data_IF_688088255792
#
_entry.id   IF_688088255792
#
_cell.length_a   1.000
_cell.length_b   1.000
_cell.length_c   1.000
_cell.angle_alpha   90.00
_cell.angle_beta   90.00
_cell.angle_gamma   90.00
#
_symmetry.space_group_name_H-M   'P 1'
#
loop_
_entity.id
_entity.type
_entity.pdbx_description
1 polymer ?
#
# COMPACT_ATOMS: atom_id res chain seq x y z
N UNK A 1 30.68 -8.32 10.28
CA UNK A 1 31.14 -7.66 10.84
C UNK A 1 32.15 -8.28 11.81
N UNK A 2 32.30 -9.01 12.37
CA UNK A 2 33.66 -9.75 13.45
C UNK A 2 34.29 -10.61 12.47
N UNK A 3 33.82 -11.33 11.10
CA UNK A 3 34.26 -12.34 10.42
C UNK A 3 34.68 -11.33 9.12
N UNK A 4 34.70 -10.01 8.68
CA UNK A 4 34.98 -9.18 8.15
C UNK A 4 36.38 -8.99 8.38
N UNK A 5 36.49 -8.35 9.77
CA UNK A 5 37.87 -7.98 10.59
C UNK A 5 38.99 -8.97 10.89
N UNK A 6 38.20 -10.13 10.65
CA UNK A 6 39.05 -11.41 10.47
C UNK A 6 40.07 -11.51 9.32
N UNK A 7 39.37 -11.60 8.30
CA UNK A 7 40.15 -11.53 7.04
C UNK A 7 40.86 -10.42 6.67
N UNK A 8 40.34 -9.13 7.64
CA UNK A 8 41.32 -8.04 7.41
C UNK A 8 42.90 -7.65 8.16
N UNK A 9 43.02 -8.75 9.32
CA UNK A 9 44.00 -8.91 9.69
C UNK A 9 45.08 -10.05 8.84
N UNK A 10 44.66 -10.69 8.34
CA UNK A 10 45.61 -11.67 7.49
C UNK A 10 45.90 -11.32 5.99
N UNK A 11 44.95 -10.21 5.84
CA UNK A 11 45.66 -9.71 4.31
C UNK A 11 46.49 -8.54 4.29
N UNK A 12 46.48 -7.89 5.56
CA UNK A 12 47.31 -7.07 6.10
C UNK A 12 49.12 -7.29 6.35
N UNK A 13 49.26 -8.69 6.82
CA UNK A 13 50.25 -9.39 6.47
C UNK A 13 50.81 -9.62 5.58
N UNK A 14 50.02 -10.39 4.48
CA UNK A 14 50.53 -10.36 3.18
C UNK A 14 50.70 -9.33 2.33
N UNK A 15 50.19 -8.00 1.99
CA UNK A 15 50.48 -7.46 1.32
C UNK A 15 51.04 -6.30 2.06
N UNK A 16 52.20 -6.20 2.86
CA UNK A 16 53.04 -5.40 3.42
C UNK A 16 54.50 -5.65 2.96
N UNK A 17 54.80 -7.12 2.97
CA UNK A 17 55.78 -7.80 2.50
C UNK A 17 56.18 -6.93 0.78
N UNK A 18 55.28 -6.69 0.04
CA UNK A 18 55.47 -6.48 -1.46
C UNK A 18 55.58 -4.84 -2.11
N UNK A 19 55.41 -4.05 -1.05
CA UNK A 19 55.42 -2.74 -1.43
C UNK A 19 56.20 -1.65 -0.58
N UNK A 20 57.55 -1.44 -1.27
CA UNK A 20 58.87 -0.27 -1.43
C UNK A 20 57.96 0.37 -0.05
N UNK A 21 58.73 0.29 1.04
CA UNK A 21 58.36 1.17 2.25
C UNK A 21 59.25 2.99 2.17
N UNK A 22 59.85 2.95 0.84
CA UNK A 22 60.23 4.12 0.23
C UNK A 22 59.17 5.35 0.06
N UNK A 23 58.07 5.17 -0.45
CA UNK A 23 57.27 6.09 -1.21
C UNK A 23 55.96 6.43 -0.05
N UNK A 24 56.36 5.71 1.02
CA UNK A 24 55.37 5.76 2.25
C UNK A 24 55.56 7.06 3.58
N UNK A 25 56.77 7.02 3.14
CA UNK A 25 57.01 8.79 3.91
C UNK A 25 56.68 9.92 3.19
N UNK A 26 55.19 10.71 3.26
CA UNK A 26 54.79 11.72 3.15
C UNK A 26 55.98 12.85 3.56
N UNK A 27 56.82 13.04 3.69
CA UNK A 27 57.84 13.84 4.00
C UNK A 27 57.21 15.81 3.98
N UNK A 28 56.20 15.78 3.65
CA UNK A 28 54.96 16.91 3.96
C UNK A 28 54.08 17.07 4.81
N UNK A 29 54.05 15.83 5.78
CA UNK A 29 52.96 15.38 6.93
C UNK A 29 53.00 16.83 7.83
N UNK A 30 51.95 17.56 8.02
CA UNK A 30 51.84 18.80 9.17
C UNK A 30 52.13 17.96 10.33
N UNK A 31 52.77 18.08 11.00
CA UNK A 31 54.04 17.84 12.38
C UNK A 31 52.84 17.57 13.28
N UNK A 32 51.29 18.50 13.13
CA UNK A 32 50.12 18.32 14.20
C UNK A 32 49.69 17.25 13.87
N UNK A 33 48.83 16.97 12.83
CA UNK A 33 48.39 15.51 12.38
C UNK A 33 48.88 14.46 12.59
N UNK A 34 50.56 14.73 12.63
CA UNK A 34 51.48 13.45 12.49
C UNK A 34 51.34 13.22 14.13
N UNK A 35 51.62 13.88 15.23
CA UNK A 35 51.21 14.38 16.39
C UNK A 35 50.14 13.40 16.72
N UNK A 36 49.31 14.23 16.82
CA UNK A 36 47.70 13.85 17.11
C UNK A 36 47.16 12.01 16.58
N UNK A 37 47.77 11.58 15.84
CA UNK A 37 47.73 10.10 14.91
C UNK A 37 48.46 9.14 15.78
N UNK A 38 49.66 9.57 16.74
CA UNK A 38 50.93 9.08 17.22
C UNK A 38 50.20 8.73 18.76
N UNK A 39 49.72 10.05 19.04
CA UNK A 39 49.33 9.63 20.50
C UNK A 39 47.58 9.13 20.84
N UNK A 40 46.95 8.66 19.29
CA UNK A 40 45.92 7.68 19.10
C UNK A 40 46.45 6.31 19.17
N UNK A 41 47.58 6.19 18.16
CA UNK A 41 48.17 4.89 18.46
C UNK A 41 48.89 4.14 19.45
N UNK A 42 48.92 4.79 20.40
CA UNK A 42 49.52 5.04 21.63
C UNK A 42 48.32 4.18 22.32
N UNK A 43 47.15 5.16 22.70
CA UNK A 43 45.83 4.97 23.25
C UNK A 43 45.24 3.49 22.57
N UNK A 44 45.90 3.30 21.27
CA UNK A 44 44.79 2.16 20.63
C UNK A 44 45.53 0.69 20.93
N UNK A 45 47.21 0.96 21.13
CA UNK A 45 48.20 -0.09 21.54
C UNK A 45 47.64 0.26 22.98
N UNK A 46 47.44 0.87 23.99
CA UNK A 46 47.12 0.62 25.68
C UNK A 46 46.07 -0.79 26.08
N UNK A 47 45.10 -1.47 25.92
CA UNK A 47 44.44 -2.71 25.89
C UNK A 47 45.61 -3.66 25.84
N UNK A 48 45.88 -3.98 24.61
CA UNK A 48 47.27 -4.84 24.07
C UNK A 48 47.90 -4.99 24.72
N UNK A 49 48.61 -3.86 25.48
CA UNK A 49 49.66 -3.43 26.33
C UNK A 49 49.46 -4.27 27.77
N UNK A 50 48.09 -3.86 28.19
CA UNK A 50 48.08 -3.82 30.05
C UNK A 50 46.99 -4.80 30.12
N UNK A 51 46.16 -4.89 29.30
CA UNK A 51 45.34 -6.51 29.18
C UNK A 51 45.40 -7.74 28.37
N UNK A 52 46.12 -7.57 27.49
CA UNK A 52 46.50 -8.62 26.53
C UNK A 52 45.41 -8.38 25.33
N UNK A 53 44.92 -8.34 25.10
CA UNK A 53 44.22 -7.93 23.73
C UNK A 53 43.52 -6.72 23.36
N UNK A 54 43.40 -6.54 21.57
CA UNK A 54 43.02 -5.39 21.21
C UNK A 54 41.48 -4.79 21.74
N UNK A 55 41.27 -3.57 21.84
CA UNK A 55 40.57 -2.54 22.35
C UNK A 55 38.86 -2.90 21.45
N UNK A 56 38.76 -4.06 20.83
CA UNK A 56 37.53 -4.38 20.37
C UNK A 56 37.46 -5.46 20.99
N UNK A 57 38.75 -6.46 21.65
CA UNK A 57 37.75 -7.58 22.48
C UNK A 57 37.85 -7.40 23.44
N UNK A 58 37.53 -6.55 24.39
CA UNK A 58 37.47 -6.11 25.38
C UNK A 58 35.98 -5.85 25.61
N UNK A 59 35.45 -6.81 27.06
CA UNK A 59 34.09 -6.83 27.69
C UNK A 59 33.55 -5.54 27.94
N UNK A 60 32.55 -5.30 27.22
CA UNK A 60 31.58 -3.94 27.54
C UNK A 60 31.17 -3.88 28.64
N UNK A 61 31.09 -3.76 29.76
CA UNK A 61 30.20 -4.08 30.73
C UNK A 61 30.08 -2.41 31.60
N UNK A 62 29.12 -2.61 32.42
CA UNK A 62 28.72 -1.12 33.36
C UNK A 62 29.96 -0.92 34.34
N UNK A 63 30.98 -1.87 34.39
CA UNK A 63 32.29 -1.53 35.51
C UNK A 63 33.67 -0.81 34.50
N UNK A 64 33.39 -1.24 33.07
CA UNK A 64 34.27 -1.31 32.43
C UNK A 64 34.09 0.03 31.36
N UNK A 65 32.71 -0.10 31.05
CA UNK A 65 32.00 1.36 29.78
C UNK A 65 32.63 2.37 29.48
N UNK A 66 33.18 3.18 31.24
CA UNK A 66 33.46 4.42 30.67
C UNK A 66 34.91 4.51 30.27
N UNK A 67 35.75 3.38 30.88
CA UNK A 67 37.00 3.61 30.50
C UNK A 67 37.10 2.94 28.87
N UNK A 68 36.83 1.69 28.41
CA UNK A 68 36.15 1.52 26.90
C UNK A 68 36.23 2.46 26.35
N UNK A 69 35.09 3.77 26.67
CA UNK A 69 34.89 4.25 25.78
C UNK A 69 35.80 6.07 25.65
N UNK A 70 36.65 5.67 26.90
CA UNK A 70 37.39 6.87 26.96
C UNK A 70 38.94 6.40 26.12
N UNK A 71 39.18 5.24 26.01
CA UNK A 71 39.88 4.70 25.26
C UNK A 71 39.80 4.72 23.69
N UNK A 72 38.06 4.21 23.34
CA UNK A 72 37.74 4.42 22.24
C UNK A 72 38.07 5.69 21.23
N UNK A 73 37.57 6.81 22.49
CA UNK A 73 37.80 8.24 21.73
C UNK A 73 39.04 8.88 21.43
N UNK A 74 40.54 8.25 22.79
CA UNK A 74 41.63 8.29 22.30
C UNK A 74 42.35 7.88 21.24
N UNK A 75 41.61 6.48 21.03
CA UNK A 75 42.24 5.87 20.13
C UNK A 75 42.10 6.19 17.80
N UNK A 76 40.78 7.55 18.46
CA UNK A 76 40.63 8.15 17.36
C UNK A 76 41.71 8.77 16.45
N UNK A 77 41.65 8.37 15.38
CA UNK A 77 42.74 8.78 14.27
C UNK A 77 43.97 7.87 14.36
N UNK A 78 44.06 6.63 15.08
CA UNK A 78 45.11 5.54 14.79
C UNK A 78 45.60 5.28 13.82
N UNK A 79 44.69 4.81 12.86
CA UNK A 79 44.92 3.66 11.51
C UNK A 79 45.19 4.99 10.76
N UNK A 80 46.18 6.25 10.64
CA UNK A 80 46.87 6.89 9.62
C UNK A 80 47.63 6.70 9.26
N UNK A 81 48.04 5.42 8.79
CA UNK A 81 49.40 4.85 8.27
C UNK A 81 49.04 5.07 6.41
N UNK A 82 50.00 5.40 6.15
CA UNK A 82 50.16 5.20 4.36
C UNK A 82 49.78 4.04 3.62
N UNK A 83 50.44 3.08 4.44
CA UNK A 83 50.10 1.65 3.70
C UNK A 83 48.38 1.19 4.14
N UNK A 84 47.52 1.92 5.17
CA UNK A 84 46.32 1.70 5.05
C UNK A 84 45.39 2.65 3.99
N UNK A 85 45.86 3.88 3.57
CA UNK A 85 45.26 4.91 3.00
C UNK A 85 43.93 4.24 1.56
N UNK A 86 45.13 3.62 1.00
CA UNK A 86 43.85 3.36 0.35
C UNK A 86 42.36 1.88 0.43
N UNK A 87 43.12 0.98 1.60
CA UNK A 87 41.68 0.47 2.52
C UNK A 87 40.95 1.38 2.75
N UNK A 88 41.41 2.37 4.23
CA UNK A 88 40.95 3.54 4.44
C UNK A 88 39.64 4.27 3.25
N UNK A 89 40.29 4.70 2.23
CA UNK A 89 39.53 5.45 0.72
C UNK A 89 38.47 4.38 1.21
N UNK A 90 38.80 3.23 0.61
CA UNK A 90 37.61 2.11 0.32
C UNK A 90 36.75 1.79 0.87
N UNK A 91 37.01 1.88 2.37
CA UNK A 91 35.78 1.43 3.55
C UNK A 91 35.48 2.40 4.78
N UNK A 92 36.00 4.07 4.53
CA UNK A 92 36.01 5.08 5.07
C UNK A 92 35.12 5.90 3.76
N UNK A 93 35.29 5.78 2.92
CA UNK A 93 34.89 6.84 1.25
C UNK A 93 35.36 8.19 1.36
N UNK A 94 37.33 8.43 1.62
CA UNK A 94 37.94 9.29 1.51
C UNK A 94 37.87 10.11 2.53
N UNK A 95 37.09 9.81 4.02
CA UNK A 95 37.39 10.68 5.30
C UNK A 95 38.71 10.43 5.72
N UNK A 96 39.35 11.25 6.21
CA UNK A 96 40.64 11.26 6.59
C UNK A 96 40.64 11.06 8.44
N UNK A 97 41.75 11.51 9.24
CA UNK A 97 41.35 11.61 10.77
C UNK A 97 41.14 12.70 10.99
N UNK A 98 41.08 13.92 10.00
CA UNK A 98 40.68 15.54 10.72
C UNK A 98 39.32 15.32 10.48
N UNK A 99 38.41 14.33 9.39
CA UNK A 99 36.70 14.04 9.46
C UNK A 99 36.52 13.21 10.94
N UNK A 100 37.06 12.72 11.77
CA UNK A 100 36.71 12.14 12.52
C UNK A 100 35.91 12.94 13.81
N UNK A 101 34.75 12.69 13.87
CA UNK A 101 34.28 13.65 15.12
C UNK A 101 34.26 13.08 16.58
N UNK A 102 35.20 12.01 16.82
CA UNK A 102 35.93 11.58 17.98
C UNK A 102 37.37 12.14 18.02
N UNK A 103 38.26 12.47 17.39
CA UNK A 103 39.41 13.19 17.21
C UNK A 103 38.77 14.49 17.60
N UNK A 104 37.98 15.17 16.74
CA UNK A 104 37.39 16.69 16.94
C UNK A 104 36.50 16.78 18.39
N UNK A 105 36.15 15.90 19.31
CA UNK A 105 35.79 15.93 20.59
C UNK A 105 36.94 15.71 21.30
N UNK A 106 37.72 15.55 21.28
CA UNK A 106 38.84 15.11 21.69
C UNK A 106 39.74 16.81 22.25
N UNK A 107 39.79 17.12 20.82
CA UNK A 107 40.42 18.33 20.57
C UNK A 107 39.65 20.07 21.23
N UNK A 108 38.54 19.43 21.06
CA UNK A 108 37.15 20.62 21.21
C UNK A 108 37.11 20.48 23.07
N UNK A 109 36.88 19.31 23.82
CA UNK A 109 36.81 18.98 24.59
C UNK A 109 37.51 17.93 26.09
N UNK A 110 38.95 18.17 25.69
CA UNK A 110 39.81 17.58 26.65
C UNK A 110 39.23 17.32 28.05
N UNK A 111 38.45 18.17 28.58
CA UNK A 111 38.45 18.27 30.00
C UNK A 111 37.36 17.17 30.35
N UNK A 112 36.23 16.49 29.25
CA UNK A 112 35.74 16.01 29.23
C UNK A 112 36.13 14.29 29.25
N UNK A 113 36.98 14.44 28.31
CA UNK A 113 38.41 12.96 28.27
C UNK A 113 38.66 12.71 29.91
N UNK A 114 39.17 13.44 30.35
CA UNK A 114 40.13 14.22 31.74
C UNK A 114 38.84 13.62 32.98
N UNK A 115 37.59 13.93 32.19
CA UNK A 115 36.78 13.42 33.49
C UNK A 115 36.36 12.23 33.75
N UNK A 116 36.51 12.02 32.09
CA UNK A 116 35.87 10.17 32.09
C UNK A 116 36.52 9.14 32.70
N UNK A 117 38.23 9.46 32.75
CA UNK A 117 39.61 8.66 33.09
C UNK A 117 39.01 8.43 34.89
N UNK A 118 38.20 9.37 35.41
CA UNK A 118 38.01 9.25 37.10
C UNK A 118 36.39 9.48 37.69
N UNK A 119 35.28 9.74 36.45
CA UNK A 119 34.00 9.55 36.89
C UNK A 119 33.31 8.52 35.71
N UNK A 120 32.51 7.75 36.14
CA UNK A 120 31.98 7.02 35.57
C UNK A 120 30.98 7.19 34.64
N UNK A 121 30.44 7.16 33.18
CA UNK A 121 29.59 7.45 31.92
C UNK A 121 27.89 7.79 32.37
N UNK A 122 27.91 7.34 33.46
CA UNK A 122 26.50 7.61 34.41
C UNK A 122 26.09 8.53 35.05
N UNK A 123 27.42 9.02 35.78
CA UNK A 123 27.70 10.21 36.55
C UNK A 123 27.76 11.53 35.62
N UNK A 124 28.16 11.42 34.41
CA UNK A 124 27.91 12.59 33.51
C UNK A 124 26.58 13.29 33.53
N UNK A 125 27.05 14.70 33.19
CA UNK A 125 25.20 15.48 32.89
C UNK A 125 25.36 15.14 31.66
N UNK A 126 23.85 15.53 31.15
CA UNK A 126 23.04 15.38 30.03
C UNK A 126 23.75 15.80 29.24
N UNK A 127 24.07 17.14 29.04
CA UNK A 127 24.67 17.77 27.83
C UNK A 127 26.26 17.18 27.39
N UNK A 128 27.19 16.35 28.16
CA UNK A 128 28.17 15.65 28.31
C UNK A 128 28.29 14.27 27.66
N UNK A 129 26.76 13.86 28.13
CA UNK A 129 26.00 12.31 27.37
C UNK A 129 26.07 12.62 26.25
N UNK A 130 25.03 14.02 25.53
CA UNK A 130 24.81 14.28 24.34
C UNK A 130 25.84 14.89 23.61
N UNK A 131 27.24 15.45 24.02
CA UNK A 131 28.18 15.21 23.42
C UNK A 131 29.11 14.27 22.83
N UNK A 132 29.18 13.45 23.48
CA UNK A 132 29.82 12.03 23.20
C UNK A 132 28.91 11.25 22.37
N UNK A 133 27.44 11.21 22.60
CA UNK A 133 26.81 10.40 21.65
C UNK A 133 26.44 11.11 19.92
N UNK A 134 26.70 12.58 20.18
CA UNK A 134 27.04 12.94 18.58
C UNK A 134 28.11 12.90 18.17
N UNK A 135 29.41 12.49 18.89
CA UNK A 135 30.44 12.25 18.25
C UNK A 135 30.64 10.89 17.97
N UNK A 136 29.60 9.65 18.83
CA UNK A 136 30.25 8.66 18.54
C UNK A 136 29.22 8.55 16.88
N UNK A 137 28.22 8.70 16.73
CA UNK A 137 27.10 8.97 15.37
C UNK A 137 28.01 9.24 14.33
N UNK A 138 28.47 10.27 14.59
CA UNK A 138 29.40 11.19 13.50
C UNK A 138 30.89 10.12 13.34
N UNK A 139 31.39 9.51 14.29
CA UNK A 139 32.01 8.26 13.84
C UNK A 139 31.65 7.18 12.79
N UNK A 140 30.75 6.59 13.38
CA UNK A 140 29.86 5.75 12.79
C UNK A 140 29.52 6.02 11.29
N UNK A 141 29.29 7.39 10.83
CA UNK A 141 28.54 8.05 9.55
C UNK A 141 30.06 7.65 8.94
N UNK A 142 31.07 7.67 9.10
CA UNK A 142 32.56 7.34 8.76
C UNK A 142 32.34 5.98 7.92
N UNK A 143 31.96 5.17 8.01
CA UNK A 143 31.54 3.58 8.07
C UNK A 143 30.97 3.88 6.48
N UNK A 144 31.19 3.10 5.33
CA UNK A 144 30.97 2.83 4.53
C UNK A 144 29.58 1.94 4.34
N UNK A 145 29.86 1.32 5.26
CA UNK A 145 28.73 -0.09 5.41
C UNK A 145 27.11 0.78 6.31
N UNK A 146 27.87 1.72 7.21
CA UNK A 146 26.90 2.43 7.96
C UNK A 146 25.99 3.66 6.85
N UNK A 147 26.79 3.91 5.94
CA UNK A 147 26.14 5.25 4.52
C UNK A 147 25.01 3.92 3.90
N UNK A 148 25.81 2.56 3.26
CA UNK A 148 24.86 1.74 2.25
C UNK A 148 23.69 1.57 2.98
N UNK A 149 23.82 1.07 4.66
CA UNK A 149 22.71 0.56 5.48
C UNK A 149 21.56 1.66 5.46
N UNK A 150 21.96 2.93 5.73
CA UNK A 150 21.11 4.24 5.56
C UNK A 150 20.42 4.59 4.25
N UNK A 151 21.19 4.37 3.46
CA UNK A 151 21.26 4.74 2.04
C UNK A 151 19.67 3.27 1.69
N UNK A 152 19.80 1.99 1.56
CA UNK A 152 19.40 0.96 1.23
C UNK A 152 17.56 1.21 2.03
N UNK A 153 17.76 1.30 3.52
CA UNK A 153 16.73 2.22 4.54
C UNK A 153 15.57 3.04 3.95
N UNK A 154 16.57 4.18 3.33
CA UNK A 154 15.79 5.47 2.48
C UNK A 154 15.40 4.86 1.48
N UNK A 155 15.62 3.88 0.24
CA UNK A 155 14.88 3.60 -0.26
C UNK A 155 14.07 2.76 -0.07
N UNK A 156 14.12 2.09 0.46
CA UNK A 156 13.03 0.91 1.11
C UNK A 156 11.57 1.85 1.66
N UNK A 157 12.26 2.87 2.39
CA UNK A 157 11.01 3.74 2.88
C UNK A 157 10.54 4.48 1.70
N UNK A 158 11.12 4.39 0.52
CA UNK A 158 10.42 5.50 -0.33
C UNK A 158 9.35 4.72 -0.95
N UNK A 159 9.79 3.46 -1.47
CA UNK A 159 9.29 2.48 -2.03
C UNK A 159 7.88 2.12 -1.09
N UNK A 160 8.27 2.00 -0.46
CA UNK A 160 7.00 1.49 1.17
C UNK A 160 5.60 3.07 0.96
N UNK A 161 6.19 4.12 1.00
CA UNK A 161 5.65 5.40 0.85
C UNK A 161 4.54 5.60 -0.33
N UNK A 162 5.50 5.05 -1.42
CA UNK A 162 4.88 5.10 -2.95
C UNK A 162 3.80 3.71 -2.48
N UNK A 163 4.29 2.92 -2.23
CA UNK A 163 2.86 1.74 -2.28
C UNK A 163 1.67 1.90 -1.10
N UNK A 164 2.01 2.59 -0.47
CA UNK A 164 0.82 3.18 0.76
C UNK A 164 0.21 4.05 0.06
N UNK A 165 0.80 4.77 -0.98
CA UNK A 165 0.03 5.86 -2.18
C UNK A 165 -1.06 5.32 -2.86
N UNK A 166 -0.70 4.08 -3.54
CA UNK A 166 -1.11 3.25 -4.55
C UNK A 166 -2.08 2.75 -3.56
N UNK A 167 -2.07 2.15 -3.44
CA UNK A 167 -2.90 1.72 -2.21
C UNK A 167 -4.34 2.35 -1.37
N UNK A 168 -3.83 3.67 -1.18
CA UNK A 168 -5.05 4.63 -0.89
C UNK A 168 -5.91 5.40 -2.20
N UNK A 169 -4.68 5.63 -3.23
CA UNK A 169 -5.67 5.36 -4.52
C UNK A 169 -6.71 4.82 -4.86
N UNK A 170 -6.35 3.29 -4.64
CA UNK A 170 -6.92 2.17 -5.48
C UNK A 170 -8.26 1.78 -4.19
N UNK A 171 -8.23 1.95 -3.12
CA UNK A 171 -9.08 1.74 -1.59
C UNK A 171 -10.50 3.03 -2.48
N UNK A 172 -10.13 4.08 -3.13
CA UNK A 172 -10.97 5.35 -3.06
C UNK A 172 -11.47 4.93 -4.58
N UNK A 173 -10.89 4.17 -5.33
CA UNK A 173 -11.68 3.81 -6.53
C UNK A 173 -12.24 2.91 -6.26
N UNK A 174 -11.94 1.60 -5.38
CA UNK A 174 -13.12 1.03 -5.21
C UNK A 174 -14.12 1.62 -4.53
N UNK A 175 -14.01 2.14 -3.75
CA UNK A 175 -15.07 3.12 -2.53
C UNK A 175 -16.09 3.64 -3.83
N UNK A 176 -15.90 4.47 -4.80
CA UNK A 176 -16.77 5.13 -5.79
C UNK A 176 -17.08 4.26 -6.97
N UNK A 177 -16.40 3.12 -6.92
CA UNK A 177 -17.14 1.92 -8.05
C UNK A 177 -17.68 1.15 -7.05
N UNK A 178 -18.37 0.70 -5.85
CA UNK A 178 -18.97 0.50 -5.00
C UNK A 178 -20.06 1.00 -4.78
N UNK A 179 -19.72 2.56 -4.73
CA UNK A 179 -21.26 3.24 -4.80
C UNK A 179 -22.11 3.35 -6.01
N UNK A 180 -21.25 3.50 -7.29
CA UNK A 180 -22.26 3.18 -8.38
C UNK A 180 -22.68 2.11 -8.89
N UNK A 181 -22.08 0.62 -8.77
CA UNK A 181 -22.60 -0.34 -8.51
C UNK A 181 -23.54 -0.39 -7.91
N UNK A 182 -23.83 0.04 -6.53
CA UNK A 182 -25.22 -0.09 -5.71
C UNK A 182 -26.20 0.99 -6.34
N UNK A 183 -26.05 2.07 -6.77
CA UNK A 183 -27.20 3.01 -7.81
C UNK A 183 -27.47 2.10 -8.88
N UNK A 184 -26.57 1.47 -9.51
CA UNK A 184 -27.09 0.83 -10.48
C UNK A 184 -28.00 -0.19 -10.04
N UNK A 185 -27.80 -1.37 -9.34
CA UNK A 185 -28.67 -2.44 -9.16
C UNK A 185 -29.96 -1.38 -8.55
N UNK A 186 -30.04 -0.58 -7.71
CA UNK A 186 -31.13 0.57 -7.32
C UNK A 186 -31.88 0.31 -8.25
N UNK A 187 -31.25 1.12 -9.19
CA UNK A 187 -31.97 1.58 -11.00
C UNK A 187 -32.45 0.03 -11.55
N UNK A 188 -31.85 -0.64 -11.60
CA UNK A 188 -32.42 -1.97 -12.09
C UNK A 188 -33.21 -2.65 -11.74
N UNK A 189 -33.05 -3.16 -10.32
CA UNK A 189 -34.51 -3.29 -9.42
C UNK A 189 -35.66 -2.35 -9.76
N UNK A 190 -35.83 -1.46 -9.40
CA UNK A 190 -36.80 -0.05 -9.79
C UNK A 190 -37.20 -0.39 -11.10
N UNK A 191 -36.74 -0.98 -12.38
CA UNK A 191 -36.81 -0.75 -13.50
C UNK A 191 -37.92 -2.15 -14.00
N UNK A 192 -37.01 -3.23 -13.13
CA UNK A 192 -37.73 -4.79 -13.00
C UNK A 192 -39.64 -4.64 -12.51
N UNK A 193 -39.03 -3.85 -10.78
CA UNK A 193 -40.70 -3.65 -10.15
C UNK A 193 -41.43 -3.16 -11.19
N UNK A 194 -41.02 -1.94 -12.02
CA UNK A 194 -41.84 -1.10 -12.99
C UNK A 194 -42.46 -2.42 -14.12
N UNK A 195 -41.46 -3.00 -14.92
CA UNK A 195 -42.14 -3.78 -15.60
C UNK A 195 -42.82 -5.09 -15.14
N UNK A 196 -42.82 -5.63 -14.02
CA UNK A 196 -43.60 -6.27 -13.31
C UNK A 196 -44.39 -5.59 -12.63
N UNK A 197 -44.96 -4.56 -12.70
CA UNK A 197 -46.22 -3.89 -12.31
C UNK A 197 -47.13 -3.34 -13.66
N UNK A 198 -46.18 -3.27 -14.59
CA UNK A 198 -46.86 -3.27 -15.91
C UNK A 198 -47.90 -4.60 -16.69
N UNK A 199 -46.58 -5.74 -16.16
CA UNK A 199 -47.14 -6.60 -17.01
C UNK A 199 -48.22 -7.64 -15.83
N UNK A 200 -48.21 -7.70 -15.00
CA UNK A 200 -49.49 -7.23 -13.71
C UNK A 200 -50.73 -6.75 -14.21
N UNK A 201 -50.52 -5.41 -14.16
CA UNK A 201 -51.76 -4.55 -14.78
C UNK A 201 -52.21 -5.06 -16.38
N UNK A 202 -50.92 -5.57 -17.17
CA UNK A 202 -51.73 -5.57 -18.86
C UNK A 202 -52.68 -7.37 -18.71
N UNK A 203 -52.00 -8.22 -17.24
CA UNK A 203 -52.86 -9.38 -17.12
C UNK A 203 -54.44 -9.46 -16.54
N UNK A 204 -54.28 -8.08 -15.58
CA UNK A 204 -55.61 -8.03 -15.03
C UNK A 204 -56.33 -7.66 -16.37
N UNK A 205 -56.07 -6.70 -17.24
CA UNK A 205 -56.60 -6.21 -18.48
C UNK A 205 -57.25 -7.07 -19.20
N UNK A 206 -56.49 -7.95 -19.17
CA UNK A 206 -56.80 -9.73 -19.83
C UNK A 206 -57.52 -10.51 -19.06
N UNK A 207 -57.34 -10.34 -18.52
CA UNK A 207 -58.60 -11.29 -16.96
C UNK A 207 -59.94 -10.68 -17.33
N UNK A 208 -60.06 -8.86 -17.22
CA UNK A 208 -61.06 -8.02 -16.81
C UNK A 208 -62.17 -8.24 -18.66
N UNK A 209 -60.78 -8.48 -19.53
CA UNK A 209 -61.26 -8.65 -20.77
C UNK A 209 -62.21 -9.94 -21.06
N UNK A 210 -61.41 -11.14 -20.43
CA UNK A 210 -61.93 -12.58 -20.53
C UNK A 210 -63.58 -12.62 -19.62
N UNK A 211 -63.88 -11.58 -18.98
CA UNK A 211 -64.77 -12.02 -18.01
C UNK A 211 -65.97 -12.62 -18.41
N UNK A 212 -66.75 -13.51 -18.00
CA UNK A 212 -67.48 -14.12 -18.70
C UNK A 212 -68.97 -13.88 -19.24
N UNK A 213 -69.17 -12.46 -18.22
CA UNK A 213 -70.64 -11.92 -18.32
C UNK A 213 -70.53 -11.28 -20.16
N UNK A 214 -69.42 -10.63 -20.38
CA UNK A 214 -69.99 -10.60 -21.70
C UNK A 214 -69.96 -11.66 -22.91
N UNK A 215 -69.34 -12.72 -22.86
CA UNK A 215 -69.27 -13.78 -23.66
C UNK A 215 -70.76 -14.41 -23.32
N UNK A 216 -71.17 -14.59 -22.43
CA UNK A 216 -73.08 -14.68 -21.93
C UNK A 216 -73.92 -13.88 -22.68
N UNK A 217 -73.38 -12.47 -22.40
CA UNK A 217 -74.50 -11.93 -22.75
C UNK A 217 -74.34 -11.60 -24.49
N UNK A 218 -72.86 -11.88 -25.39
CA UNK A 218 -73.25 -11.84 -26.61
C UNK A 218 -73.44 -12.70 -27.37
N UNK A 219 -73.56 -14.22 -26.91
CA UNK A 219 -74.36 -15.06 -26.97
C UNK A 219 -76.03 -15.12 -26.70
N UNK A 220 -76.38 -14.43 -25.59
CA UNK A 220 -77.65 -14.20 -25.66
C UNK A 220 -78.41 -13.37 -26.66
N UNK A 221 -77.47 -11.88 -27.05
CA UNK A 221 -78.12 -11.25 -28.03
C UNK A 221 -77.99 -12.22 -29.84
N UNK A 222 -77.64 -12.99 -29.46
CA UNK A 222 -76.97 -13.67 -31.07
C UNK A 222 -77.87 -14.81 -30.85
N UNK A 223 -78.65 -15.73 -29.66
CA UNK A 223 -79.47 -16.26 -29.54
C UNK A 223 -81.02 -15.63 -29.63
N UNK A 224 -81.44 -14.26 -29.26
CA UNK A 224 -82.71 -13.67 -29.43
C UNK A 224 -82.54 -12.93 -31.29
N UNK A 225 -81.76 -12.96 -31.58
CA UNK A 225 -81.84 -12.12 -32.83
C UNK A 225 -81.85 -13.55 -33.77
N UNK A 226 -81.78 -14.48 -33.58
CA UNK A 226 -81.72 -16.30 -34.31
C UNK A 226 -83.34 -16.15 -34.10
N UNK A 227 -84.09 -15.99 -33.00
CA UNK A 227 -85.24 -16.11 -32.29
C UNK A 227 -86.21 -15.22 -33.72
N UNK A 228 -85.83 -14.27 -33.65
CA UNK A 228 -86.23 -13.12 -34.20
C UNK A 228 -86.67 -13.35 -35.76
N UNK A 229 -85.48 -13.32 -35.93
CA UNK A 229 -85.25 -14.58 -37.59
C UNK A 229 -86.26 -15.28 -37.78
N UNK A 230 -86.56 -16.19 -36.73
CA UNK A 230 -87.17 -17.07 -37.68
C UNK A 230 -88.85 -16.83 -36.96
N UNK A 231 -89.16 -16.17 -36.20
CA UNK A 231 -90.25 -15.58 -35.34
C UNK A 231 -91.03 -15.00 -37.26
N UNK A 232 -89.38 -14.07 -37.53
CA UNK A 232 -90.23 -12.99 -38.82
C UNK A 232 -90.49 -14.37 -40.41
N UNK A 233 -89.48 -15.63 -40.39
CA UNK A 233 -90.24 -16.42 -41.48
C UNK A 233 -91.44 -16.73 -41.12
N UNK A 234 -91.77 -16.89 -39.83
CA UNK A 234 -92.81 -18.13 -39.68
C UNK A 234 -93.89 -17.07 -39.78
N UNK A 235 -93.88 -15.28 -39.51
CA UNK A 235 -94.94 -14.47 -39.49
C UNK A 235 -94.93 -14.58 -40.87
N UNK A 236 -93.67 -14.35 -42.07
CA UNK A 236 -94.21 -14.42 -43.12
C UNK A 236 -94.67 -15.62 -43.96
N UNK A 237 -94.55 -16.82 -43.52
CA UNK A 237 -95.28 -17.85 -44.53
C UNK A 237 -96.52 -17.87 -43.49
N UNK A 238 -96.85 -17.85 -42.50
CA UNK A 238 -98.32 -17.24 -42.08
C UNK A 238 -99.14 -16.43 -42.81
N UNK A 239 -98.04 -15.22 -43.49
CA UNK A 239 -98.70 -14.17 -44.31
C UNK A 239 -98.87 -14.88 -45.90
N UNK A 240 -98.25 -15.72 -46.26
CA UNK A 240 -98.66 -16.31 -47.29
C UNK A 240 -99.61 -17.06 -47.70
N UNK A 241 -99.15 -17.79 -46.32
CA UNK A 241 -100.77 -18.99 -46.21
C UNK A 241 -102.35 -18.36 -46.43
N UNK A 242 -102.05 -16.86 -45.34
CA UNK A 242 -103.33 -15.95 -45.37
C UNK A 242 -103.60 -15.37 -46.71
N UNK A 243 -102.43 -14.93 -47.65
CA UNK A 243 -102.91 -14.55 -48.83
C UNK A 243 -103.08 -15.53 -49.92
N UNK A 244 -103.04 -16.59 -49.41
CA UNK A 244 -103.33 -18.28 -50.37
C UNK A 244 -104.85 -18.12 -49.71
N UNK A 245 -105.34 -18.40 -48.81
CA UNK A 245 -106.59 -18.44 -48.12
C UNK A 245 -107.55 -17.13 -49.08
N UNK A 246 -106.96 -15.50 -49.03
CA UNK A 246 -107.65 -14.56 -49.53
C UNK A 246 -107.83 -14.20 -51.03
N UNK A 247 -106.75 -15.16 -51.66
CA UNK A 247 -106.85 -15.38 -53.23
C UNK A 247 -107.93 -16.37 -53.72
N UNK A 248 -107.72 -17.23 -52.80
CA UNK A 248 -108.71 -18.45 -52.58
C UNK A 248 -110.24 -18.34 -52.10
N UNK A 249 -110.45 -17.57 -51.29
CA UNK A 249 -111.91 -17.68 -51.08
C UNK A 249 -113.08 -16.50 -52.06
N UNK A 250 -112.27 -15.80 -53.03
CA UNK A 250 -113.29 -14.99 -54.09
C UNK A 250 -114.08 -16.00 -55.03
N UNK A 251 -114.20 -17.29 -55.18
CA UNK A 251 -114.65 -17.87 -56.11
C UNK A 251 -116.09 -18.87 -55.87
N UNK A 252 -116.65 -18.52 -54.20
CA UNK A 252 -117.58 -19.12 -53.67
C UNK A 252 -118.54 -18.13 -52.98
N UNK A 253 -119.80 -18.24 -53.17
CA UNK A 253 -120.72 -17.10 -52.78
C UNK A 253 -120.46 -15.77 -53.75
N UNK A 254 -121.46 -16.01 -54.69
CA UNK A 254 -122.47 -15.19 -55.16
C UNK A 254 -122.84 -15.23 -56.52
N UNK A 255 -122.49 -16.44 -57.13
CA UNK A 255 -123.77 -17.16 -58.15
C UNK A 255 -125.46 -17.74 -57.45
N UNK A 256 -125.86 -16.57 -57.05
CA UNK A 256 -127.29 -16.33 -56.31
C UNK A 256 -127.84 -14.77 -56.78
N UNK A 257 -127.49 -13.95 -57.71
CA UNK A 257 -128.56 -13.03 -58.81
C UNK A 257 -128.24 -13.05 -59.94
N UNK A 258 -129.33 -13.36 -60.79
CA UNK A 258 -129.90 -13.10 -61.94
C UNK A 258 -129.11 -13.96 -63.21
N UNK A 259 -130.07 -14.91 -64.45
CA UNK A 259 -130.26 -15.00 -65.65
C UNK A 259 -128.63 -15.56 -66.55
#
# INVERSE_FOLDING_TARGET
MAEEEEEIAKDQIADAETKDLTEALDEDADPTKSALSAVATLAAAWPQLHQGCNLKNLDLDSCTLSEILRLHILASGADVTSANAKYRYQKRGGFDATDDACMELRLSNPGLLKKLSYTSVYDLSSAEKMTILHALCGKLLTLVSTRDFIEDSVDVLRQTKQEFRELKAEQHRREREAAAAKIRRRKEERLKGQEQKMKEKHEKLKEEQKNPVIEVSVKYVQFLFKVHLSLCYYLAECFDVLLLIYTSGSQIFHLHALF
#
